data_IF_331517624561
#
_entry.id   IF_331517624561
#
_cell.length_a   1.000
_cell.length_b   1.000
_cell.length_c   1.000
_cell.angle_alpha   90.00
_cell.angle_beta   90.00
_cell.angle_gamma   90.00
#
_symmetry.space_group_name_H-M   'P 1'
#
loop_
_entity.id
_entity.type
_entity.pdbx_description
1 polymer ?
#
# COMPACT_ATOMS: atom_id res chain seq x y z
N UNK A 1 -25.81 30.30 -3.56
CA UNK A 1 -25.95 29.29 -3.54
C UNK A 1 -25.19 27.72 -3.85
N UNK A 2 -24.03 27.87 -3.76
CA UNK A 2 -23.48 26.86 -4.42
C UNK A 2 -22.71 26.03 -3.33
N UNK A 3 -23.55 25.30 -2.46
CA UNK A 3 -23.02 24.25 -1.58
C UNK A 3 -22.31 23.16 -2.22
N UNK A 4 -22.61 22.87 -3.36
CA UNK A 4 -22.31 21.46 -4.19
C UNK A 4 -20.81 21.30 -4.48
N UNK A 5 -19.93 22.49 -4.08
CA UNK A 5 -18.96 22.77 -4.39
C UNK A 5 -18.08 21.90 -3.27
N UNK A 6 -18.61 22.00 -2.35
CA UNK A 6 -17.83 20.97 -0.99
C UNK A 6 -17.73 19.74 -0.99
N UNK A 7 -16.62 19.33 -0.99
CA UNK A 7 -16.64 17.57 -1.16
C UNK A 7 -16.46 17.20 0.14
N UNK A 8 -17.30 16.00 0.19
CA UNK A 8 -17.50 15.17 2.01
C UNK A 8 -16.39 15.10 2.53
N UNK A 9 -16.25 15.28 3.96
CA UNK A 9 -14.87 14.76 4.27
C UNK A 9 -15.01 13.70 5.46
N UNK A 10 -13.98 12.60 5.10
CA UNK A 10 -13.98 11.85 5.91
C UNK A 10 -12.75 11.54 6.57
N UNK A 11 -12.51 11.32 7.81
CA UNK A 11 -12.03 11.20 8.93
C UNK A 11 -11.85 9.82 9.48
N UNK A 12 -10.76 9.44 9.25
CA UNK A 12 -9.85 8.33 9.88
C UNK A 12 -9.32 7.89 10.49
N UNK A 13 -9.96 6.75 12.07
CA UNK A 13 -8.77 7.25 13.05
C UNK A 13 -7.86 6.23 13.49
N UNK A 14 -6.89 6.24 14.23
CA UNK A 14 -6.37 5.34 14.32
C UNK A 14 -5.37 4.37 13.15
N UNK A 15 -5.13 5.38 11.94
CA UNK A 15 -4.83 4.78 11.03
C UNK A 15 -2.91 4.67 10.94
N UNK A 16 -2.50 5.31 12.05
CA UNK A 16 -1.53 4.89 12.57
C UNK A 16 -0.69 4.10 13.56
N UNK A 17 -1.80 3.20 14.07
CA UNK A 17 -1.69 2.11 14.96
C UNK A 17 -0.94 0.78 14.64
N UNK A 18 -0.89 0.71 13.14
CA UNK A 18 -0.40 0.11 12.64
C UNK A 18 1.11 -0.42 12.00
N UNK A 19 1.70 -1.31 12.54
CA UNK A 19 3.10 -1.38 11.63
C UNK A 19 3.02 -2.31 10.35
N UNK A 20 4.50 -2.12 10.02
CA UNK A 20 4.70 -2.84 9.16
C UNK A 20 5.86 -4.06 9.64
N UNK A 21 6.22 -4.00 10.70
CA UNK A 21 6.80 -5.57 11.30
C UNK A 21 6.47 -6.53 10.61
N UNK A 22 7.89 -6.93 9.80
CA UNK A 22 7.61 -8.25 9.47
C UNK A 22 7.17 -8.66 7.52
N UNK A 23 6.58 -7.05 7.66
CA UNK A 23 5.88 -6.93 6.05
C UNK A 23 7.17 -6.28 5.36
N UNK A 24 7.85 -5.74 5.62
CA UNK A 24 8.98 -4.70 5.32
C UNK A 24 10.61 -5.46 5.51
N UNK A 25 11.30 -5.15 4.99
CA UNK A 25 12.83 -5.39 5.27
C UNK A 25 13.42 -4.41 6.53
N UNK A 26 14.18 -4.88 7.15
CA UNK A 26 14.39 -3.88 8.29
C UNK A 26 15.64 -2.59 7.87
N UNK A 27 16.05 -2.50 6.49
CA UNK A 27 16.34 -1.20 5.97
C UNK A 27 15.08 -0.39 5.84
N UNK A 28 13.95 -0.97 5.00
CA UNK A 28 13.23 -0.22 4.53
C UNK A 28 12.51 0.48 6.03
N UNK A 29 12.55 -0.49 6.95
CA UNK A 29 11.57 0.61 8.40
C UNK A 29 12.46 1.57 8.55
N UNK A 30 14.02 1.83 8.13
CA UNK A 30 14.82 3.13 7.94
C UNK A 30 14.18 4.15 7.44
N UNK A 31 13.71 4.12 6.31
CA UNK A 31 12.82 4.89 5.01
C UNK A 31 11.84 5.64 6.08
N UNK A 32 12.05 6.96 6.31
CA UNK A 32 11.06 8.24 6.80
C UNK A 32 10.21 8.13 5.96
N UNK A 33 9.95 7.95 4.88
CA UNK A 33 8.91 8.82 3.79
C UNK A 33 7.67 7.59 3.67
N UNK A 34 7.57 6.33 4.00
CA UNK A 34 6.66 5.60 4.06
C UNK A 34 5.56 5.82 4.27
N UNK A 35 4.44 5.41 3.86
CA UNK A 35 3.00 5.64 4.22
C UNK A 35 2.62 4.72 5.30
N UNK A 36 2.16 5.02 6.28
CA UNK A 36 1.68 4.48 7.10
C UNK A 36 0.67 3.34 6.87
N UNK A 37 1.12 2.04 7.44
CA UNK A 37 0.34 1.43 7.17
C UNK A 37 -1.48 0.48 7.06
N UNK A 38 -2.05 1.52 8.57
CA UNK A 38 -3.38 1.51 8.58
C UNK A 38 -3.76 2.42 7.68
N UNK A 39 -3.41 3.66 7.21
CA UNK A 39 -3.62 4.20 6.06
C UNK A 39 -3.44 3.41 5.06
N UNK A 40 -3.02 3.07 4.33
CA UNK A 40 -2.97 1.95 3.33
C UNK A 40 -3.74 1.09 3.02
N UNK A 41 -4.25 -0.28 4.38
CA UNK A 41 -5.19 -0.83 4.49
C UNK A 41 -6.44 -0.15 4.40
N UNK A 42 -6.28 1.00 5.09
CA UNK A 42 -7.97 1.87 5.03
C UNK A 42 -8.47 2.35 3.49
N UNK A 43 -7.20 2.86 3.19
CA UNK A 43 -7.50 3.21 1.38
C UNK A 43 -8.34 2.39 0.84
N UNK A 44 -7.66 0.65 0.57
CA UNK A 44 -8.07 -0.29 0.17
C UNK A 44 -9.22 -0.94 0.62
N UNK A 45 -9.38 -0.66 1.85
CA UNK A 45 -10.93 -0.95 2.55
C UNK A 45 -12.10 -0.06 1.78
N UNK A 46 -11.60 1.20 1.85
CA UNK A 46 -12.81 1.72 1.42
C UNK A 46 -12.71 2.00 -0.53
N UNK A 47 -11.96 1.27 -0.52
CA UNK A 47 -11.95 1.68 -2.57
C UNK A 47 -12.77 0.38 -2.86
N UNK A 48 -12.36 -0.81 -1.92
CA UNK A 48 -13.19 -2.03 -1.81
C UNK A 48 -14.80 -1.99 -1.66
N UNK A 49 -14.63 -1.32 -0.60
CA UNK A 49 -16.83 -1.24 0.08
C UNK A 49 -17.11 -0.83 -1.16
N UNK A 50 -16.78 0.81 -1.65
CA UNK A 50 -17.43 1.47 -2.50
C UNK A 50 -17.68 0.69 -3.90
N UNK A 51 -16.91 -0.73 -4.24
CA UNK A 51 -17.02 -1.49 -5.85
C UNK A 51 -15.98 -0.56 -6.53
N UNK A 52 -15.46 0.23 -6.25
CA UNK A 52 -14.37 1.17 -6.99
C UNK A 52 -12.74 -0.31 -7.37
N UNK A 53 -12.61 -1.17 -6.51
CA UNK A 53 -11.58 -1.94 -6.74
C UNK A 53 -11.92 -3.78 -6.02
N UNK A 54 -11.36 -4.65 -7.05
CA UNK A 54 -11.99 -6.03 -6.70
C UNK A 54 -10.42 -6.89 -6.87
N UNK A 55 -10.56 -7.92 -6.03
CA UNK A 55 -9.56 -8.82 -6.94
C UNK A 55 -9.51 -9.13 -7.99
N UNK A 56 -8.52 -9.04 -8.83
CA UNK A 56 -8.04 -9.33 -10.24
C UNK A 56 -7.45 -8.28 -10.83
N UNK A 57 -8.33 -7.50 -10.18
CA UNK A 57 -7.63 -5.62 -10.56
C UNK A 57 -6.51 -5.62 -10.73
N UNK A 58 -5.45 -4.29 -11.46
CA UNK A 58 -4.53 -4.18 -11.71
C UNK A 58 -4.20 -2.57 -10.79
N UNK A 59 -3.57 -2.24 -9.70
CA UNK A 59 -3.36 -1.09 -8.97
C UNK A 59 -1.88 -0.22 -9.55
N UNK A 60 -2.12 0.48 -9.63
CA UNK A 60 -1.04 1.19 -10.16
C UNK A 60 -0.63 2.27 -9.44
N UNK A 61 0.80 2.40 -9.13
CA UNK A 61 1.85 3.49 -7.64
C UNK A 61 2.33 4.44 -8.86
N UNK A 62 2.47 5.11 -9.05
CA UNK A 62 3.44 6.42 -9.71
C UNK A 62 4.43 6.79 -8.51
N UNK A 63 4.44 6.73 -7.48
CA UNK A 63 5.16 7.12 -6.32
C UNK A 63 5.55 5.86 -5.43
N UNK A 64 5.60 4.83 -5.79
CA UNK A 64 5.85 3.35 -5.09
C UNK A 64 6.82 3.60 -4.17
N UNK A 65 7.69 4.15 -3.94
CA UNK A 65 8.91 4.21 -2.87
C UNK A 65 9.55 2.59 -2.51
N UNK A 66 9.10 2.11 -1.41
CA UNK A 66 9.67 0.95 -0.93
C UNK A 66 8.70 0.27 -1.34
N UNK A 67 7.62 0.22 -1.76
CA UNK A 67 6.94 -0.73 -2.29
C UNK A 67 5.37 -0.79 -1.58
N UNK A 68 5.00 -0.05 -0.27
CA UNK A 68 3.86 -0.07 0.44
C UNK A 68 2.48 -0.33 -0.49
N UNK A 69 2.36 0.09 -1.20
CA UNK A 69 1.20 0.14 -1.60
C UNK A 69 0.99 -1.36 -2.73
N UNK A 70 2.26 -1.67 -3.17
CA UNK A 70 1.80 -3.10 -3.80
C UNK A 70 1.96 -3.99 -3.45
N UNK A 71 2.49 -4.14 -1.76
CA UNK A 71 1.55 -5.08 -0.76
C UNK A 71 0.95 -5.48 -0.68
N UNK A 72 0.14 -4.44 -0.27
CA UNK A 72 -1.32 -4.49 -0.03
C UNK A 72 -2.01 -4.82 -1.11
N UNK A 73 -1.98 -4.48 -2.27
CA UNK A 73 -2.46 -4.87 -3.42
C UNK A 73 -2.57 -6.21 -3.80
N UNK A 74 -1.40 -7.01 -3.66
CA UNK A 74 -0.57 -8.06 -3.27
C UNK A 74 -1.44 -9.03 -2.82
N UNK A 75 -1.81 -8.66 -1.70
CA UNK A 75 -2.17 -9.15 -0.21
C UNK A 75 -4.03 -9.64 -0.29
N UNK A 76 -4.17 -8.63 -1.11
CA UNK A 76 -5.74 -8.87 -1.73
C UNK A 76 -6.12 -9.20 -3.01
N UNK A 77 -5.18 -10.25 -3.25
CA UNK A 77 -5.56 -10.51 -4.74
C UNK A 77 -5.44 -9.81 -6.01
N UNK A 78 -4.73 -8.66 -6.10
CA UNK A 78 -4.75 -7.65 -7.28
C UNK A 78 -3.39 -8.15 -7.69
N UNK A 79 -2.95 -7.36 -9.35
CA UNK A 79 -2.22 -7.31 -9.67
C UNK A 79 -1.36 -6.11 -9.15
N UNK A 80 0.01 -5.49 -9.11
CA UNK A 80 0.38 -4.40 -9.46
C UNK A 80 1.55 -3.53 -9.91
N UNK A 81 1.51 -2.14 -10.07
CA UNK A 81 2.63 -2.20 -11.08
C UNK A 81 3.25 -0.51 -10.44
N UNK A 82 4.61 -0.23 -9.88
CA UNK A 82 4.98 0.90 -9.52
C UNK A 82 6.08 1.09 -10.23
N UNK A 83 5.50 2.88 -9.72
CA UNK A 83 6.91 3.39 -10.71
C UNK A 83 7.81 4.26 -9.30
N UNK A 84 8.74 3.89 -9.35
CA UNK A 84 9.95 4.89 -8.64
C UNK A 84 11.34 5.68 -8.78
N UNK A 85 11.69 6.41 -9.32
CA UNK A 85 12.83 7.29 -9.53
C UNK A 85 14.28 6.95 -9.12
N UNK A 86 14.01 7.03 -7.57
CA UNK A 86 14.84 6.17 -6.96
C UNK A 86 15.55 5.02 -6.77
N UNK A 87 17.20 4.90 -7.32
CA UNK A 87 17.42 3.04 -7.77
C UNK A 87 17.23 2.52 -6.37
N UNK A 88 18.02 3.11 -4.83
CA UNK A 88 17.71 2.61 -3.91
C UNK A 88 16.36 2.16 -3.21
N UNK A 89 15.49 2.78 -3.77
CA UNK A 89 13.44 2.74 -3.49
C UNK A 89 13.82 1.58 -4.00
N UNK A 90 13.41 1.56 -5.34
CA UNK A 90 13.04 0.29 -6.01
C UNK A 90 13.83 -1.08 -5.42
N UNK A 91 15.10 -0.62 -4.92
CA UNK A 91 15.49 -2.22 -4.44
C UNK A 91 15.03 -2.64 -3.48
N UNK A 92 14.94 -1.84 -2.12
CA UNK A 92 14.10 -1.84 -1.06
C UNK A 92 12.40 -2.26 -1.06
N UNK A 93 11.90 -1.64 -2.49
CA UNK A 93 11.05 -2.45 -2.80
C UNK A 93 10.22 -3.72 -3.80
N UNK A 94 11.58 -4.00 -4.57
CA UNK A 94 11.91 -5.63 -4.73
C UNK A 94 11.79 -6.28 -4.12
N UNK A 95 12.65 -6.18 -2.96
CA UNK A 95 12.93 -6.56 -1.64
C UNK A 95 11.99 -6.90 -0.14
N UNK A 96 11.00 -5.80 -0.81
CA UNK A 96 9.79 -6.16 0.66
C UNK A 96 8.99 -7.37 -0.44
N UNK A 97 8.14 -6.68 -1.91
CA UNK A 97 7.61 -7.34 -2.41
C UNK A 97 8.44 -9.37 -2.76
N UNK A 98 9.57 -9.33 -2.63
CA UNK A 98 9.98 -10.84 -2.65
C UNK A 98 9.73 -11.19 -0.93
N UNK A 99 9.89 -10.51 -0.13
CA UNK A 99 9.71 -11.08 1.44
C UNK A 99 7.99 -11.52 1.86
N UNK A 100 7.07 -10.44 0.84
CA UNK A 100 6.17 -11.17 0.62
C UNK A 100 5.41 -12.32 -0.05
N UNK A 101 6.00 -12.55 -1.21
CA UNK A 101 5.87 -13.38 -1.59
C UNK A 101 6.06 -14.75 -0.97
N UNK A 102 7.40 -14.80 -0.31
CA UNK A 102 7.80 -16.19 0.18
C UNK A 102 7.08 -15.99 1.66
N UNK A 103 6.26 -15.24 1.94
CA UNK A 103 5.62 -15.43 3.24
C UNK A 103 4.13 -15.89 2.53
N UNK A 104 4.15 -15.41 1.91
CA UNK A 104 2.47 -15.98 1.35
C UNK A 104 2.92 -17.78 0.60
N UNK A 105 4.15 -17.76 -0.09
CA UNK A 105 3.71 -19.15 -0.31
C UNK A 105 4.07 -19.99 1.10
N UNK A 106 4.50 -19.57 1.54
CA UNK A 106 5.09 -20.73 3.34
C UNK A 106 3.64 -20.54 4.01
N UNK A 107 2.97 -19.70 4.01
CA UNK A 107 1.54 -19.89 4.20
C UNK A 107 0.55 -21.20 3.74
N UNK A 108 0.98 -21.09 2.51
CA UNK A 108 -0.06 -22.40 1.45
C UNK A 108 -0.71 -21.85 0.51
#
# INVERSE_FOLDING_TARGET
MNTATEAPVVTWQGCYNDGWRDLITPESFAHPAKMARGLVVRIFDELIAMGALSPGDVVCDPFAGIGSTLIEASSRGMRSIGCELEPRFIELGQQNIELHRRTWEAMG
#
